data_IF_622292752988
#
_entry.id   IF_622292752988
#
_cell.length_a   1.000
_cell.length_b   1.000
_cell.length_c   1.000
_cell.angle_alpha   90.00
_cell.angle_beta   90.00
_cell.angle_gamma   90.00
#
_symmetry.space_group_name_H-M   'P 1'
#
loop_
_entity.id
_entity.type
_entity.pdbx_description
1 polymer ?
#
# COMPACT_ATOMS: atom_id res chain seq x y z
N UNK A 1 53.91 2.26 -45.86
CA UNK A 1 52.38 2.22 -45.75
C UNK A 1 52.10 1.93 -44.01
N UNK A 2 51.65 2.47 -43.14
CA UNK A 2 51.10 2.11 -42.06
C UNK A 2 49.86 1.36 -42.03
N UNK A 3 49.22 0.73 -40.90
CA UNK A 3 48.28 0.08 -40.89
C UNK A 3 47.65 0.39 -39.65
N UNK A 4 46.75 1.34 -39.60
CA UNK A 4 45.90 1.54 -38.37
C UNK A 4 44.89 0.88 -37.99
N UNK A 5 44.89 0.41 -37.07
CA UNK A 5 44.28 -0.80 -36.48
C UNK A 5 43.39 -0.14 -35.63
N UNK A 6 42.22 -0.48 -36.41
CA UNK A 6 41.29 0.37 -35.02
C UNK A 6 40.60 -0.90 -34.34
N UNK A 7 40.62 -0.46 -33.16
CA UNK A 7 40.18 -0.85 -31.73
C UNK A 7 38.96 -1.09 -31.72
N UNK A 8 38.38 -2.36 -31.81
CA UNK A 8 36.82 -2.34 -31.41
C UNK A 8 36.99 -2.03 -29.68
N UNK A 9 35.84 -0.98 -29.55
CA UNK A 9 35.37 -0.67 -28.62
C UNK A 9 34.55 -1.78 -28.26
N UNK A 10 34.76 -2.77 -27.27
CA UNK A 10 33.77 -3.95 -26.51
C UNK A 10 32.76 -3.40 -26.14
N UNK A 11 31.25 -3.37 -26.83
CA UNK A 11 30.27 -3.36 -26.05
C UNK A 11 30.46 -3.81 -24.72
N UNK A 12 30.35 -3.43 -23.63
CA UNK A 12 30.19 -4.32 -22.32
C UNK A 12 28.87 -5.03 -22.06
N UNK A 13 28.08 -5.98 -22.72
CA UNK A 13 27.23 -6.80 -22.54
C UNK A 13 26.62 -6.78 -20.63
N UNK A 14 26.34 -5.52 -20.60
CA UNK A 14 25.60 -5.66 -19.43
C UNK A 14 24.19 -6.08 -19.80
N UNK A 15 23.43 -6.84 -18.65
CA UNK A 15 22.57 -7.24 -18.62
C UNK A 15 21.84 -6.17 -18.48
N UNK A 16 20.35 -6.04 -19.17
CA UNK A 16 18.84 -5.04 -19.35
C UNK A 16 18.94 -4.55 -17.66
N UNK A 17 18.69 -3.38 -17.20
CA UNK A 17 18.24 -3.09 -15.66
C UNK A 17 17.00 -3.87 -15.41
N UNK A 18 16.78 -4.23 -14.64
CA UNK A 18 15.62 -4.42 -13.83
C UNK A 18 14.23 -4.29 -13.41
N UNK A 19 13.33 -4.14 -13.30
CA UNK A 19 12.45 -2.98 -12.59
C UNK A 19 12.61 -2.66 -10.97
N UNK A 20 13.87 -3.59 -10.18
CA UNK A 20 14.03 -2.59 -9.32
C UNK A 20 15.46 -2.23 -9.02
N UNK A 21 16.10 -1.99 -10.32
CA UNK A 21 17.60 -1.42 -10.52
C UNK A 21 16.82 0.13 -11.30
N UNK A 22 15.73 0.13 -11.80
CA UNK A 22 15.35 1.21 -12.47
C UNK A 22 13.79 1.99 -11.55
N UNK A 23 13.71 1.10 -10.56
CA UNK A 23 13.09 1.82 -9.49
C UNK A 23 13.91 2.53 -8.71
N UNK A 24 15.11 1.94 -8.07
CA UNK A 24 16.13 2.15 -7.40
C UNK A 24 16.80 3.78 -7.88
N UNK A 25 17.25 3.67 -9.48
CA UNK A 25 17.51 4.98 -10.03
C UNK A 25 16.45 6.12 -9.64
N UNK A 26 15.20 6.13 -9.88
CA UNK A 26 14.17 6.68 -9.39
C UNK A 26 13.85 7.40 -8.19
N UNK A 27 14.36 6.07 -7.79
CA UNK A 27 14.27 6.59 -5.91
C UNK A 27 15.41 7.60 -5.87
N UNK A 28 16.53 7.40 -5.97
CA UNK A 28 17.69 8.47 -5.54
C UNK A 28 17.78 9.60 -6.72
N UNK A 29 17.22 9.69 -7.49
CA UNK A 29 17.42 10.88 -8.83
C UNK A 29 16.48 11.53 -8.52
N UNK A 30 14.71 11.08 -8.20
CA UNK A 30 13.99 11.91 -8.31
C UNK A 30 13.56 12.10 -7.61
N UNK A 31 13.53 11.14 -6.66
CA UNK A 31 12.26 11.17 -5.21
C UNK A 31 13.10 11.42 -4.17
N UNK A 32 14.44 11.16 -4.13
CA UNK A 32 14.72 11.56 -2.28
C UNK A 32 15.00 13.26 -2.35
N UNK A 33 15.32 13.67 -3.38
CA UNK A 33 15.14 15.29 -3.27
C UNK A 33 13.83 15.83 -2.81
N UNK A 34 12.83 14.97 -3.07
CA UNK A 34 11.10 15.92 -2.72
C UNK A 34 10.93 14.99 -1.33
N UNK A 35 11.78 14.05 -1.13
CA UNK A 35 10.98 13.27 0.21
C UNK A 35 10.70 14.56 1.32
N UNK A 36 11.03 15.57 1.40
CA UNK A 36 10.90 16.38 2.44
C UNK A 36 9.67 17.09 2.42
N UNK A 37 9.63 17.34 1.00
CA UNK A 37 8.43 18.27 0.54
C UNK A 37 7.32 17.38 0.40
N UNK A 38 7.24 16.49 -0.05
CA UNK A 38 6.20 15.57 0.34
C UNK A 38 5.54 15.90 1.67
N UNK A 39 6.50 15.38 2.82
CA UNK A 39 5.91 14.88 4.08
C UNK A 39 5.55 15.82 4.91
N UNK A 40 5.75 16.62 4.11
CA UNK A 40 5.09 18.69 4.33
C UNK A 40 3.79 18.82 3.68
N UNK A 41 3.40 18.42 2.90
CA UNK A 41 2.80 18.28 2.26
C UNK A 41 2.40 19.35 0.97
N UNK A 42 3.99 19.86 1.00
CA UNK A 42 3.69 21.13 -0.32
C UNK A 42 3.94 20.30 -1.81
N UNK A 43 3.74 19.07 -1.72
CA UNK A 43 4.03 18.21 -3.23
C UNK A 43 3.29 16.94 -3.07
N UNK A 44 2.38 16.93 -4.10
CA UNK A 44 1.43 15.47 -4.39
C UNK A 44 2.73 14.87 -5.67
N UNK A 45 3.83 14.01 -5.10
CA UNK A 45 4.41 13.34 -6.19
C UNK A 45 3.69 12.28 -7.62
N UNK A 46 2.62 13.13 -8.24
CA UNK A 46 1.82 12.35 -9.24
C UNK A 46 2.72 11.92 -10.47
N UNK A 47 3.60 12.43 -10.70
CA UNK A 47 4.40 12.34 -12.12
C UNK A 47 5.29 11.57 -11.56
N UNK A 48 5.94 11.80 -10.83
CA UNK A 48 7.27 10.31 -10.08
C UNK A 48 6.02 9.10 -10.26
N UNK A 49 4.84 8.98 -9.43
CA UNK A 49 4.37 7.75 -9.15
C UNK A 49 3.73 7.37 -10.96
N UNK A 50 3.65 8.09 -11.68
CA UNK A 50 3.47 7.70 -13.49
C UNK A 50 4.54 7.48 -14.21
N UNK A 51 5.81 7.49 -13.32
CA UNK A 51 7.14 7.33 -14.19
C UNK A 51 7.41 6.17 -13.84
N UNK A 52 7.15 5.97 -11.92
CA UNK A 52 7.58 4.65 -11.85
C UNK A 52 6.80 3.43 -12.02
N UNK A 53 5.46 3.84 -12.70
CA UNK A 53 4.25 2.95 -13.66
C UNK A 53 5.13 2.39 -15.01
N UNK A 54 5.81 3.54 -15.67
CA UNK A 54 6.37 3.70 -16.76
C UNK A 54 7.48 2.04 -16.98
N UNK A 55 8.23 2.26 -15.51
CA UNK A 55 9.22 1.11 -15.54
C UNK A 55 8.65 -0.47 -15.29
N UNK A 56 7.56 -0.31 -14.86
CA UNK A 56 6.73 -1.71 -14.11
C UNK A 56 6.63 -2.10 -13.02
N UNK A 57 7.05 -0.85 -11.76
CA UNK A 57 6.47 -1.14 -10.38
C UNK A 57 5.62 -1.35 -10.02
N UNK A 58 3.94 -1.06 -11.19
CA UNK A 58 2.99 -1.14 -10.62
C UNK A 58 2.27 -2.69 -11.29
N UNK A 59 3.33 -3.29 -12.10
CA UNK A 59 2.89 -4.34 -13.14
C UNK A 59 2.78 -5.36 -12.89
N UNK A 60 4.18 -5.80 -11.64
CA UNK A 60 5.04 -6.63 -11.58
C UNK A 60 4.46 -7.77 -11.03
N UNK A 61 3.15 -7.76 -10.20
CA UNK A 61 2.57 -8.32 -9.57
C UNK A 61 1.01 -9.14 -10.42
N UNK A 62 0.74 -8.66 -11.27
CA UNK A 62 -0.31 -8.83 -12.73
C UNK A 62 0.19 -10.29 -13.38
N UNK A 63 -0.76 -10.86 -12.59
CA UNK A 63 -0.52 -12.13 -13.44
C UNK A 63 -0.31 -12.18 -15.37
N UNK A 64 0.64 -12.50 -16.31
CA UNK A 64 0.96 -12.22 -17.22
C UNK A 64 0.61 -14.29 -17.78
N UNK A 65 1.07 -14.89 -17.34
CA UNK A 65 1.56 -16.37 -17.27
C UNK A 65 1.75 -16.86 -16.23
N UNK A 66 0.96 -17.50 -15.76
CA UNK A 66 1.25 -18.68 -14.53
C UNK A 66 0.44 -17.86 -13.02
N UNK A 67 1.08 -18.09 -12.18
CA UNK A 67 0.39 -17.84 -10.51
C UNK A 67 1.00 -16.33 -10.26
N UNK A 68 0.06 -15.76 -9.70
CA UNK A 68 0.54 -14.23 -9.10
C UNK A 68 1.67 -13.94 -8.11
N UNK A 69 2.70 -13.95 -8.59
CA UNK A 69 3.70 -13.58 -7.44
C UNK A 69 4.10 -11.86 -6.88
N UNK A 70 4.12 -11.93 -5.44
CA UNK A 70 3.86 -10.49 -5.47
C UNK A 70 5.67 -9.75 -5.00
N UNK A 71 6.47 -10.71 -4.92
CA UNK A 71 8.47 -10.29 -4.69
C UNK A 71 8.40 -9.06 -5.37
N UNK A 72 8.26 -8.90 -6.42
CA UNK A 72 9.00 -7.74 -7.40
C UNK A 72 8.44 -6.67 -6.69
N UNK A 73 6.96 -6.14 -6.90
CA UNK A 73 6.31 -5.36 -6.11
C UNK A 73 6.54 -5.02 -4.83
N UNK A 74 6.53 -5.90 -3.42
CA UNK A 74 6.88 -5.73 -2.51
C UNK A 74 8.91 -5.18 -2.60
N UNK A 75 9.74 -5.12 -2.96
CA UNK A 75 11.37 -5.38 -3.41
C UNK A 75 11.03 -4.24 -3.88
N UNK A 76 10.44 -3.47 -4.78
CA UNK A 76 10.24 -1.96 -5.43
C UNK A 76 9.38 -1.00 -4.38
N UNK A 77 8.45 -1.52 -3.30
CA UNK A 77 8.19 -0.58 -2.59
C UNK A 77 9.00 -0.49 -1.14
N UNK A 78 10.05 -1.62 -1.28
CA UNK A 78 10.48 -1.31 0.33
C UNK A 78 11.91 -0.66 -0.77
N UNK A 79 12.35 -0.45 -1.86
CA UNK A 79 13.51 0.63 -2.23
C UNK A 79 12.91 2.07 -2.44
N UNK A 80 11.99 2.12 -2.72
CA UNK A 80 10.82 3.62 -2.72
C UNK A 80 11.11 3.93 -1.13
N UNK A 81 10.31 3.02 0.14
CA UNK A 81 10.32 2.78 1.56
C UNK A 81 11.39 3.33 2.12
N UNK A 82 12.53 3.27 1.33
CA UNK A 82 14.25 3.56 1.95
C UNK A 82 14.37 5.01 1.61
N UNK A 83 13.36 5.37 1.00
CA UNK A 83 14.10 7.18 0.38
C UNK A 83 12.75 7.87 1.18
N UNK A 84 11.53 7.33 0.84
CA UNK A 84 10.42 7.96 1.32
C UNK A 84 8.92 7.07 1.75
N UNK A 85 8.64 7.14 3.19
CA UNK A 85 7.19 6.31 3.80
C UNK A 85 5.87 6.85 2.90
N UNK A 86 5.76 8.27 2.37
CA UNK A 86 4.53 8.69 1.99
C UNK A 86 4.58 8.18 1.21
N UNK A 87 5.86 7.96 -0.30
CA UNK A 87 5.70 7.48 -1.32
C UNK A 87 5.47 6.21 -1.20
N UNK A 88 6.26 5.28 -0.78
CA UNK A 88 6.28 4.18 -0.33
C UNK A 88 4.53 3.57 -0.01
N UNK A 89 3.57 4.35 0.89
CA UNK A 89 2.14 4.23 0.93
C UNK A 89 1.69 4.54 -0.48
N UNK A 90 1.98 5.68 -0.53
CA UNK A 90 1.04 5.78 -2.36
C UNK A 90 1.57 4.68 -2.98
N UNK A 91 2.55 3.97 -3.45
CA UNK A 91 3.17 3.16 -3.94
C UNK A 91 1.74 1.62 -3.45
N UNK A 92 1.83 1.65 -2.33
CA UNK A 92 1.00 0.42 -1.91
C UNK A 92 -0.65 0.75 -2.21
N UNK A 93 -0.82 2.08 -2.31
CA UNK A 93 -2.30 2.47 -2.76
C UNK A 93 -2.27 1.95 -4.31
N UNK A 94 -1.15 2.59 -5.05
CA UNK A 94 -1.35 1.74 -6.75
C UNK A 94 -1.19 0.41 -6.37
N UNK A 95 -0.35 -0.04 -6.04
CA UNK A 95 -0.61 -1.63 -6.37
C UNK A 95 -1.33 -2.32 -5.98
N UNK A 96 -2.17 -1.73 -4.07
CA UNK A 96 -3.69 -2.43 -4.37
C UNK A 96 -4.70 -2.25 -5.38
N UNK A 97 -4.79 -1.20 -5.85
CA UNK A 97 -5.54 -0.56 -6.67
C UNK A 97 -5.71 -1.41 -8.28
N UNK A 98 -4.33 -1.81 -8.61
CA UNK A 98 -3.67 -2.60 -9.34
C UNK A 98 -4.68 -4.09 -9.15
N UNK A 99 -4.18 -4.44 -8.06
CA UNK A 99 -4.32 -6.07 -7.83
C UNK A 99 -5.88 -6.07 -7.67
N UNK A 100 -6.76 -5.24 -7.35
CA UNK A 100 -8.27 -5.17 -7.54
C UNK A 100 -8.52 -5.32 -9.16
N UNK A 101 -8.28 -4.92 -9.39
CA UNK A 101 -8.42 -4.91 -11.25
C UNK A 101 -8.04 -6.55 -11.81
N UNK A 102 -6.97 -6.50 -11.12
CA UNK A 102 -6.22 -8.27 -11.56
C UNK A 102 -7.13 -9.01 -11.32
N UNK A 103 -7.74 -9.19 -10.12
CA UNK A 103 -8.66 -10.15 -9.19
C UNK A 103 -10.35 -10.04 -9.54
N UNK A 104 -10.58 -8.67 -10.32
CA UNK A 104 -11.87 -8.62 -10.59
C UNK A 104 -12.53 -9.88 -10.92
N UNK A 105 -14.29 -10.19 -10.88
CA UNK A 105 -14.71 -11.23 -11.46
C UNK A 105 -14.88 -10.38 -12.65
N UNK A 106 -14.97 -9.23 -13.02
CA UNK A 106 -15.56 -8.61 -14.14
C UNK A 106 -14.40 -8.50 -15.17
N UNK A 107 -14.55 -9.16 -16.35
CA UNK A 107 -13.59 -9.21 -17.24
C UNK A 107 -13.23 -7.73 -18.06
N UNK A 108 -14.65 -7.03 -18.47
CA UNK A 108 -14.63 -5.89 -18.88
C UNK A 108 -13.97 -4.69 -17.86
N UNK A 109 -14.09 -4.40 -16.57
CA UNK A 109 -13.61 -3.92 -15.68
C UNK A 109 -12.02 -4.70 -16.13
N UNK A 110 -11.37 -5.52 -15.88
CA UNK A 110 -10.07 -5.64 -16.01
C UNK A 110 -9.57 -5.40 -17.31
N UNK A 111 -10.40 -5.75 -18.34
CA UNK A 111 -9.35 -5.02 -19.77
C UNK A 111 -10.23 -3.51 -19.73
N UNK A 112 -10.31 -2.80 -19.37
CA UNK A 112 -10.63 -1.47 -19.64
C UNK A 112 -9.46 -0.37 -18.87
N UNK A 113 -9.61 -0.93 -17.21
CA UNK A 113 -8.33 -0.50 -16.80
C UNK A 113 -7.11 -0.98 -16.56
N UNK A 114 -7.01 -2.92 -16.39
CA UNK A 114 -5.86 -3.41 -16.04
C UNK A 114 -4.68 -2.75 -16.77
N UNK A 115 -4.37 -2.36 -17.68
CA UNK A 115 -3.50 -1.42 -18.02
C UNK A 115 -3.08 0.27 -17.50
N UNK A 116 -4.05 0.69 -17.90
CA UNK A 116 -3.93 2.21 -17.59
C UNK A 116 -3.40 2.07 -15.84
N UNK A 117 -4.34 1.03 -14.93
CA UNK A 117 -3.44 0.95 -13.97
C UNK A 117 -2.41 0.86 -13.22
N UNK A 118 -1.75 -0.43 -14.49
CA UNK A 118 -0.57 -1.16 -14.45
C UNK A 118 0.75 -0.13 -14.42
N UNK A 119 0.46 0.75 -15.57
CA UNK A 119 1.47 0.97 -16.24
C UNK A 119 1.44 2.74 -15.32
N UNK A 120 0.40 3.11 -14.87
CA UNK A 120 0.84 4.58 -13.76
C UNK A 120 -0.20 5.23 -14.52
N UNK A 121 -1.29 5.57 -15.36
CA UNK A 121 -1.24 6.51 -16.60
C UNK A 121 -2.69 6.88 -15.93
N UNK A 122 -3.30 6.14 -15.08
CA UNK A 122 -4.08 6.38 -13.99
C UNK A 122 -3.98 5.71 -12.76
N UNK A 123 -3.83 6.84 -11.95
CA UNK A 123 -3.70 6.69 -10.45
C UNK A 123 -4.78 6.67 -9.84
N UNK A 124 -4.44 5.96 -8.36
CA UNK A 124 -5.49 5.82 -7.58
C UNK A 124 -5.27 4.82 -6.18
N UNK A 125 -6.48 4.57 -5.70
CA UNK A 125 -6.00 4.04 -4.40
C UNK A 125 -6.76 2.83 -3.68
N UNK A 126 -6.97 2.84 -2.35
CA UNK A 126 -7.88 2.19 -1.60
C UNK A 126 -8.60 2.33 -0.02
N UNK A 127 -10.05 2.15 -1.01
CA UNK A 127 -11.62 2.68 -0.01
C UNK A 127 -11.27 1.90 1.36
N UNK A 128 -10.43 1.02 1.45
CA UNK A 128 -11.05 -0.69 2.31
C UNK A 128 -10.75 -0.21 4.06
N UNK A 129 -10.49 1.40 4.80
CA UNK A 129 -9.97 0.82 5.65
C UNK A 129 -11.15 1.08 6.74
N UNK A 130 -12.19 1.13 6.43
CA UNK A 130 -13.67 1.09 6.72
C UNK A 130 -14.32 -0.77 6.65
N UNK A 131 -14.87 -0.53 5.33
CA UNK A 131 -14.50 -2.16 5.30
C UNK A 131 -14.15 -2.82 5.99
N UNK A 132 -12.28 -3.17 6.18
CA UNK A 132 -11.78 -4.12 7.10
C UNK A 132 -11.94 -4.55 8.24
N UNK A 133 -12.41 -2.88 8.87
CA UNK A 133 -12.60 -2.83 10.54
C UNK A 133 -13.56 -3.45 10.49
N UNK A 134 -15.01 -2.85 9.97
CA UNK A 134 -16.26 -4.05 9.88
C UNK A 134 -15.68 -5.13 9.51
N UNK A 135 -15.37 -6.06 9.05
CA UNK A 135 -15.04 -6.95 8.72
C UNK A 135 -14.35 -8.05 10.11
N UNK A 136 -14.03 -6.90 10.77
CA UNK A 136 -13.78 -7.57 12.46
C UNK A 136 -14.37 -6.87 13.70
N UNK A 137 -15.15 -6.60 13.37
CA UNK A 137 -16.73 -6.01 14.17
C UNK A 137 -16.08 -4.70 15.14
N UNK A 138 -15.08 -4.03 14.26
CA UNK A 138 -14.66 -3.05 14.90
C UNK A 138 -15.29 -1.54 14.31
N UNK A 139 -15.88 -1.63 13.25
CA UNK A 139 -16.82 -0.17 13.01
C UNK A 139 -18.05 -0.97 12.25
N UNK A 140 -18.98 0.29 11.71
CA UNK A 140 -20.00 0.03 10.58
C UNK A 140 -19.43 0.22 9.74
N UNK A 141 -19.93 -0.70 8.39
CA UNK A 141 -19.93 -0.16 6.69
C UNK A 141 -20.91 1.74 6.90
N UNK A 142 -20.06 2.01 6.55
CA UNK A 142 -19.78 3.71 6.22
C UNK A 142 -21.01 3.75 5.21
N UNK A 143 -20.42 3.19 3.97
CA UNK A 143 -21.16 3.32 2.76
C UNK A 143 -22.34 2.60 2.81
N UNK A 144 -23.52 2.95 2.04
CA UNK A 144 -24.62 1.75 1.68
C UNK A 144 -25.11 2.43 0.37
N UNK A 145 -25.61 1.38 -0.50
CA UNK A 145 -25.82 1.42 -1.80
C UNK A 145 -27.28 0.59 -2.34
N UNK A 146 -28.05 1.08 -2.85
CA UNK A 146 -29.02 0.29 -3.62
C UNK A 146 -29.47 0.09 -4.74
N UNK A 147 -29.87 -1.30 -5.15
CA UNK A 147 -29.86 -1.49 -6.31
C UNK A 147 -30.60 -0.57 -7.54
N UNK A 148 -30.42 -0.21 -8.51
CA UNK A 148 -31.16 0.51 -9.65
C UNK A 148 -30.96 -0.64 -11.36
N UNK A 149 -31.79 0.25 -11.90
CA UNK A 149 -31.38 -0.31 -13.20
C UNK A 149 -29.80 0.24 -13.79
N UNK A 150 -29.12 -1.04 -14.60
CA UNK A 150 -28.04 -0.74 -15.25
C UNK A 150 -26.87 -0.58 -13.96
N UNK A 151 -27.53 -0.56 -12.54
CA UNK A 151 -26.33 -0.10 -11.29
C UNK A 151 -26.40 -0.21 -9.96
N UNK A 152 -25.64 0.84 -9.06
CA UNK A 152 -26.51 1.17 -7.81
C UNK A 152 -26.73 2.72 -7.56
N UNK A 153 -27.01 2.95 -6.56
CA UNK A 153 -27.18 4.43 -6.34
C UNK A 153 -26.05 4.01 -4.99
N UNK A 154 -24.97 5.09 -4.65
CA UNK A 154 -24.16 4.80 -3.65
C UNK A 154 -23.88 5.93 -2.74
N UNK A 155 -24.23 6.21 -1.43
CA UNK A 155 -24.34 7.13 -0.39
C UNK A 155 -23.64 7.06 0.84
N UNK A 156 -22.98 7.97 1.43
CA UNK A 156 -22.16 7.80 2.53
C UNK A 156 -20.68 8.56 2.78
N UNK A 157 -19.99 8.42 3.14
CA UNK A 157 -18.80 9.02 3.59
C UNK A 157 -17.56 8.45 3.87
N UNK A 158 -16.07 8.46 3.67
CA UNK A 158 -14.96 7.99 3.91
C UNK A 158 -14.23 8.88 4.58
N UNK A 159 -13.21 8.30 5.92
CA UNK A 159 -13.11 9.66 6.58
C UNK A 159 -11.69 9.91 5.78
N UNK A 160 -11.01 8.90 5.25
CA UNK A 160 -9.80 8.69 4.63
C UNK A 160 -9.25 8.28 3.93
N UNK A 161 -8.98 8.85 2.58
CA UNK A 161 -8.47 7.28 1.33
C UNK A 161 -7.82 8.22 0.57
N UNK A 162 -6.46 7.44 0.34
CA UNK A 162 -5.11 8.14 -0.14
C UNK A 162 -4.96 8.24 -1.25
N UNK A 163 -4.08 8.63 -1.87
CA UNK A 163 -3.27 8.38 -2.87
C UNK A 163 -5.06 9.09 -3.76
N UNK A 164 -5.49 10.19 -3.89
CA UNK A 164 -6.56 10.52 -4.60
C UNK A 164 -6.15 11.87 -5.04
N UNK A 165 -6.76 12.01 -7.07
CA UNK A 165 -7.08 13.41 -6.92
C UNK A 165 -8.13 13.73 -8.04
N UNK A 166 -8.56 14.38 -8.82
CA UNK A 166 -9.88 14.59 -9.16
C UNK A 166 -9.52 13.63 -10.65
N UNK A 167 -8.74 13.02 -11.16
CA UNK A 167 -8.36 12.14 -11.96
C UNK A 167 -8.11 10.78 -11.68
N UNK A 168 -8.41 10.66 -10.51
CA UNK A 168 -8.11 9.06 -9.68
C UNK A 168 -9.72 7.91 -9.62
N UNK A 169 -9.35 7.09 -9.62
CA UNK A 169 -9.85 5.85 -9.15
C UNK A 169 -9.76 5.06 -7.55
N UNK A 170 -10.39 4.77 -7.07
CA UNK A 170 -10.37 3.51 -6.02
C UNK A 170 -11.02 2.91 -5.62
N UNK A 171 -10.53 1.44 -5.18
CA UNK A 171 -11.23 0.44 -4.74
C UNK A 171 -12.46 0.94 -3.46
N UNK A 172 -13.67 0.24 -3.06
CA UNK A 172 -14.40 0.70 -1.79
C UNK A 172 -15.58 -0.49 -1.25
N UNK A 173 -16.15 -0.61 -0.94
CA UNK A 173 -17.74 -1.84 -0.12
C UNK A 173 -18.19 -0.99 0.13
N UNK A 174 -19.59 -1.06 -0.24
CA UNK A 174 -20.73 -0.22 0.00
C UNK A 174 -21.83 -2.03 0.88
N UNK A 175 -22.51 -1.33 1.46
CA UNK A 175 -23.30 -2.97 2.45
C UNK A 175 -24.84 -2.52 1.69
N UNK A 176 -25.26 -3.26 0.67
CA UNK A 176 -26.68 -3.35 -0.22
C UNK A 176 -28.23 -3.43 1.30
N UNK A 177 -28.61 -2.18 0.90
CA UNK A 177 -29.97 -1.96 0.93
C UNK A 177 -31.31 -2.43 0.28
N UNK A 178 -32.41 -3.00 1.11
CA UNK A 178 -33.49 -3.49 0.50
C UNK A 178 -34.37 -1.82 0.15
N UNK A 179 -35.41 -2.32 -0.72
CA UNK A 179 -36.17 -1.30 -0.95
C UNK A 179 -36.94 -0.74 -0.36
N UNK A 180 -36.77 -0.80 1.01
CA UNK A 180 -37.58 -0.36 2.25
C UNK A 180 -36.48 0.18 2.69
N UNK A 181 -35.52 0.67 2.75
CA UNK A 181 -33.97 1.16 3.24
C UNK A 181 -33.33 0.18 4.40
N UNK A 182 -33.63 -0.90 4.77
CA UNK A 182 -33.52 -2.14 5.80
C UNK A 182 -31.76 -2.44 5.43
N UNK A 183 -31.27 -3.65 5.82
CA UNK A 183 -30.57 -4.26 5.41
C UNK A 183 -30.64 -5.62 5.13
N UNK A 184 -30.57 -5.41 3.52
CA UNK A 184 -30.94 -6.49 2.73
C UNK A 184 -30.24 -7.94 3.40
N UNK A 185 -31.45 -8.70 3.84
CA UNK A 185 -30.55 -10.22 4.90
C UNK A 185 -30.47 -11.13 3.09
N UNK A 186 -29.39 -11.47 3.32
CA UNK A 186 -29.13 -12.39 1.91
C UNK A 186 -29.86 -12.66 1.25
N UNK A 187 -29.53 -12.71 -0.27
CA UNK A 187 -30.15 -13.49 -1.45
C UNK A 187 -31.25 -14.25 -1.45
N UNK A 188 -32.34 -14.63 -2.48
CA UNK A 188 -33.24 -15.85 -2.14
C UNK A 188 -32.37 -17.17 -1.97
N UNK A 189 -32.54 -17.70 -0.97
CA UNK A 189 -31.78 -18.56 -0.81
C UNK A 189 -31.12 -18.94 0.89
N UNK A 190 -31.01 -17.52 1.20
CA UNK A 190 -29.79 -17.26 2.23
C UNK A 190 -30.43 -18.00 3.61
N UNK A 191 -29.90 -19.10 4.15
CA UNK A 191 -30.36 -19.45 5.92
C UNK A 191 -29.13 -18.33 6.30
N UNK A 192 -30.01 -18.14 7.59
CA UNK A 192 -29.80 -17.20 8.51
C UNK A 192 -27.95 -17.45 8.85
N UNK A 193 -27.08 -18.09 8.57
CA UNK A 193 -25.98 -17.90 8.56
C UNK A 193 -25.14 -16.71 7.70
N UNK A 194 -26.03 -15.73 6.13
CA UNK A 194 -24.71 -15.20 5.47
C UNK A 194 -24.27 -14.04 6.58
N UNK A 195 -23.70 -13.26 6.22
CA UNK A 195 -23.25 -11.80 6.68
C UNK A 195 -24.05 -10.98 5.29
N UNK A 196 -23.58 -9.30 5.91
CA UNK A 196 -24.01 -8.16 5.35
C UNK A 196 -23.77 -8.53 3.55
N UNK A 197 -24.92 -8.50 3.17
CA UNK A 197 -24.71 -8.33 1.46
C UNK A 197 -23.69 -7.11 1.05
N UNK A 198 -22.77 -7.55 0.84
CA UNK A 198 -21.81 -6.22 0.65
C UNK A 198 -20.87 -6.52 -1.37
N UNK A 199 -20.89 -5.15 -1.85
CA UNK A 199 -20.41 -5.13 -3.40
C UNK A 199 -19.50 -4.28 -3.00
N UNK A 200 -18.27 -4.55 -3.90
CA UNK A 200 -17.17 -4.14 -4.29
C UNK A 200 -16.70 -3.84 -5.67
N UNK A 201 -16.71 -2.12 -5.52
CA UNK A 201 -16.77 -1.15 -6.57
C UNK A 201 -15.65 -0.31 -6.46
N UNK A 202 -15.24 0.50 -8.11
CA UNK A 202 -14.36 1.36 -8.32
C UNK A 202 -15.24 2.72 -7.95
N UNK A 203 -14.82 3.66 -7.48
CA UNK A 203 -15.15 5.08 -7.12
C UNK A 203 -14.23 5.83 -8.35
N UNK A 204 -14.86 6.54 -9.13
CA UNK A 204 -14.45 7.86 -10.17
C UNK A 204 -14.41 9.33 -9.26
N UNK A 205 -13.10 9.77 -9.00
CA UNK A 205 -13.00 10.70 -8.33
C UNK A 205 -13.47 12.04 -9.09
N UNK A 206 -13.52 11.74 -10.69
CA UNK A 206 -14.08 13.31 -11.32
C UNK A 206 -15.81 12.96 -11.45
N UNK A 207 -16.49 11.87 -10.58
CA UNK A 207 -18.23 11.66 -10.89
C UNK A 207 -18.40 13.19 -9.87
N UNK A 208 -18.97 14.01 -10.25
CA UNK A 208 -19.50 15.01 -9.38
C UNK A 208 -20.56 14.67 -8.41
N UNK A 209 -21.26 13.82 -8.26
CA UNK A 209 -21.15 12.85 -6.76
C UNK A 209 -20.48 12.50 -5.97
N UNK A 210 -19.10 13.08 -6.28
CA UNK A 210 -18.04 12.66 -5.08
C UNK A 210 -17.52 14.05 -5.15
N UNK A 211 -17.21 14.11 -3.66
CA UNK A 211 -16.43 15.00 -3.15
C UNK A 211 -15.54 14.99 -2.51
N UNK A 212 -14.30 15.39 -2.98
CA UNK A 212 -12.78 15.30 -1.95
C UNK A 212 -12.54 16.28 -0.80
N UNK A 213 -12.88 16.11 0.16
CA UNK A 213 -12.14 17.26 1.62
C UNK A 213 -11.01 16.92 1.68
N UNK A 214 -10.44 17.76 1.73
CA UNK A 214 -8.82 18.11 2.64
C UNK A 214 -8.93 17.64 4.01
N UNK A 215 -8.07 16.73 4.67
CA UNK A 215 -8.45 15.91 5.75
C UNK A 215 -7.05 16.80 7.45
N UNK A 216 -6.08 17.46 6.14
CA UNK A 216 -4.73 17.74 6.78
C UNK A 216 -5.26 18.44 8.02
N UNK A 217 -4.20 19.23 9.03
CA UNK A 217 -2.56 18.40 8.90
C UNK A 217 -2.46 17.00 9.82
N UNK A 218 -2.13 16.40 9.48
CA UNK A 218 -1.17 14.88 10.05
C UNK A 218 0.11 14.81 10.66
N UNK A 219 0.31 13.97 11.21
CA UNK A 219 1.89 13.62 12.02
C UNK A 219 2.77 13.81 11.04
N UNK A 220 2.49 13.12 9.95
CA UNK A 220 3.49 12.94 8.85
C UNK A 220 2.44 12.94 7.39
N UNK A 221 3.72 12.47 6.03
CA UNK A 221 2.92 12.23 5.12
C UNK A 221 1.74 13.20 4.67
N UNK A 222 1.75 14.70 4.90
CA UNK A 222 0.70 15.25 4.26
C UNK A 222 0.81 14.94 2.47
N UNK A 223 1.68 14.85 1.92
CA UNK A 223 1.68 14.90 0.73
C UNK A 223 1.38 13.48 0.33
N UNK A 224 0.47 12.62 0.66
CA UNK A 224 0.02 11.49 -0.25
C UNK A 224 -1.56 11.60 -0.74
N UNK A 225 -1.72 12.92 -0.83
CA UNK A 225 -3.67 13.54 -1.44
C UNK A 225 -4.29 12.33 -0.34
N UNK A 226 -4.36 12.48 1.04
CA UNK A 226 -5.71 11.52 1.38
C UNK A 226 -6.56 12.64 1.83
N UNK A 227 -8.06 12.34 1.56
CA UNK A 227 -9.21 13.49 1.90
C UNK A 227 -10.46 12.31 2.80
N UNK A 228 -11.28 13.29 3.27
CA UNK A 228 -12.46 12.68 3.70
C UNK A 228 -13.06 12.47 1.85
N UNK A 229 -14.36 11.42 1.98
CA UNK A 229 -15.02 11.27 0.74
C UNK A 229 -16.42 10.94 0.72
N UNK A 230 -16.82 12.00 0.22
CA UNK A 230 -18.27 11.96 0.62
C UNK A 230 -18.96 11.68 -1.33
N UNK A 231 -20.04 10.78 -0.33
CA UNK A 231 -20.93 10.44 -1.81
C UNK A 231 -21.79 10.53 -1.58
N UNK A 232 -22.79 10.98 -2.74
CA UNK A 232 -23.97 12.24 -2.62
C UNK A 232 -25.04 11.01 -3.51
N UNK A 233 -25.56 10.39 -3.70
CA UNK A 233 -25.95 9.32 -4.29
C UNK A 233 -25.80 9.60 -5.70
N UNK A 234 -24.31 8.75 -5.63
CA UNK A 234 -23.58 8.44 -6.78
C UNK A 234 -24.05 7.15 -7.30
N UNK A 235 -24.13 7.48 -8.84
CA UNK A 235 -24.85 6.09 -9.56
C UNK A 235 -23.15 5.65 -9.49
N UNK A 236 -23.23 4.00 -9.39
CA UNK A 236 -21.92 3.10 -9.97
C UNK A 236 -22.40 2.07 -11.03
N UNK A 237 -22.20 2.17 -11.96
CA UNK A 237 -22.73 1.37 -12.99
C UNK A 237 -22.58 0.33 -13.11
N UNK A 238 -22.46 -1.01 -13.41
CA UNK A 238 -22.69 -2.42 -13.42
C UNK A 238 -21.09 -2.47 -14.21
N UNK A 239 -20.50 -1.94 -15.02
CA UNK A 239 -19.44 -1.85 -15.40
C UNK A 239 -18.19 -1.27 -14.39
N UNK A 240 -18.43 -0.97 -13.38
CA UNK A 240 -17.40 -0.50 -12.47
C UNK A 240 -17.08 -1.12 -11.12
N UNK A 241 -18.62 -2.40 -11.06
CA UNK A 241 -18.00 -3.38 -10.08
C UNK A 241 -17.13 -4.74 -10.03
N UNK A 242 -16.55 -4.57 -9.07
CA UNK A 242 -15.12 -5.24 -8.90
C UNK A 242 -15.85 -6.53 -8.49
N UNK A 243 -17.02 -6.84 -7.91
CA UNK A 243 -17.14 -7.63 -6.87
C UNK A 243 -18.71 -7.99 -6.54
N UNK A 244 -19.87 -8.46 -7.06
CA UNK A 244 -21.02 -8.89 -6.43
C UNK A 244 -20.95 -9.30 -5.01
N UNK A 245 -20.04 -10.06 -4.38
CA UNK A 245 -19.92 -10.84 -3.68
C UNK A 245 -18.99 -10.41 -2.44
N UNK A 246 -18.42 -8.89 -2.45
CA UNK A 246 -17.62 -8.83 -1.64
C UNK A 246 -16.64 -9.24 -0.86
N UNK A 247 -17.32 -10.11 0.23
CA UNK A 247 -16.68 -11.24 1.35
C UNK A 247 -16.08 -12.24 1.13
N UNK A 248 -16.55 -12.89 -0.45
CA UNK A 248 -15.72 -13.92 -1.27
C UNK A 248 -14.29 -13.24 -1.81
N UNK A 249 -14.59 -12.36 -2.33
CA UNK A 249 -13.24 -11.59 -3.50
C UNK A 249 -12.50 -10.71 -2.14
N UNK A 250 -12.78 -10.34 -0.88
CA UNK A 250 -12.01 -9.76 0.20
C UNK A 250 -11.25 -11.29 0.83
N UNK A 251 -12.32 -12.36 0.94
CA UNK A 251 -11.00 -13.38 1.35
C UNK A 251 -10.30 -13.91 0.41
N UNK A 252 -10.61 -13.71 -1.12
CA UNK A 252 -9.19 -14.12 -2.06
C UNK A 252 -8.23 -13.14 -1.91
N UNK A 253 -8.29 -12.18 -1.78
CA UNK A 253 -7.16 -11.31 -2.08
C UNK A 253 -6.38 -10.71 -0.85
N UNK A 254 -6.96 -11.05 0.49
CA UNK A 254 -6.18 -10.67 1.49
C UNK A 254 -4.94 -10.49 1.50
N UNK A 255 -4.91 -11.33 1.71
CA UNK A 255 -3.59 -11.50 1.89
C UNK A 255 -2.30 -10.80 0.79
N UNK A 256 -2.93 -10.98 -0.07
CA UNK A 256 -2.06 -9.74 -0.88
C UNK A 256 -1.95 -8.42 -0.96
N UNK A 257 -3.19 -8.33 -0.87
CA UNK A 257 -3.26 -7.11 -0.15
C UNK A 257 -2.35 -6.26 1.29
N UNK A 258 -2.09 -7.68 2.50
CA UNK A 258 -1.23 -7.04 3.12
C UNK A 258 -0.02 -7.54 3.19
N UNK A 259 0.92 -8.39 2.23
CA UNK A 259 1.67 -8.68 1.93
C UNK A 259 2.22 -7.28 1.00
N UNK A 260 1.71 -6.82 0.64
CA UNK A 260 1.87 -5.76 -0.24
C UNK A 260 2.69 -4.66 0.74
N UNK A 261 1.85 -4.48 1.99
CA UNK A 261 2.47 -3.70 2.71
C UNK A 261 4.08 -3.30 3.69
N UNK A 262 4.27 -4.91 3.25
CA UNK A 262 5.54 -5.56 3.77
C UNK A 262 7.28 -4.42 2.90
N UNK A 263 7.19 -3.90 2.52
CA UNK A 263 7.69 -3.26 1.51
C UNK A 263 7.95 -1.69 2.23
N UNK A 264 7.21 -0.57 2.99
CA UNK A 264 6.91 -0.15 3.63
C UNK A 264 7.92 -0.38 4.74
N UNK A 265 7.33 -1.47 5.49
CA UNK A 265 8.34 -1.78 7.04
C UNK A 265 9.46 -1.97 6.41
N UNK A 266 9.65 -2.88 5.75
CA UNK A 266 11.27 -2.83 5.10
C UNK A 266 12.19 -1.58 4.26
N UNK A 267 11.49 -1.06 3.62
CA UNK A 267 12.45 0.12 3.62
C UNK A 267 12.65 0.89 4.59
N UNK A 268 12.13 1.41 5.15
CA UNK A 268 11.11 2.18 6.46
C UNK A 268 12.85 1.54 7.41
N UNK A 269 12.91 0.22 7.64
CA UNK A 269 13.64 0.06 8.99
C UNK A 269 15.25 -0.28 8.54
N UNK A 270 15.10 -0.35 6.86
CA UNK A 270 16.42 -0.35 6.12
C UNK A 270 17.46 1.03 5.97
N UNK A 271 16.44 1.89 5.84
CA UNK A 271 16.77 3.42 6.12
C UNK A 271 17.06 4.23 7.55
N UNK A 272 17.07 3.24 8.63
CA UNK A 272 16.86 3.29 9.83
C UNK A 272 18.45 3.00 10.54
N UNK A 273 18.41 1.76 9.50
CA UNK A 273 19.83 1.03 9.79
C UNK A 273 21.03 2.19 9.30
N UNK A 274 20.78 2.38 7.93
CA UNK A 274 21.81 3.37 7.20
C UNK A 274 21.78 4.90 7.83
N UNK A 275 20.68 5.26 8.61
CA UNK A 275 20.77 6.48 9.34
C UNK A 275 22.23 6.08 10.65
N UNK A 276 21.92 4.94 11.64
CA UNK A 276 22.76 4.47 12.77
C UNK A 276 24.23 4.18 12.29
N UNK A 277 24.55 3.63 10.75
CA UNK A 277 25.50 3.61 10.67
C UNK A 277 25.95 4.75 10.11
N UNK A 278 25.63 5.93 9.61
CA UNK A 278 26.00 6.87 9.40
C UNK A 278 26.88 7.58 10.65
N UNK A 279 26.03 8.04 11.25
CA UNK A 279 26.33 8.70 12.85
C UNK A 279 27.33 7.71 13.51
N UNK A 280 27.87 6.23 12.98
CA UNK A 280 28.66 5.38 14.31
C UNK A 280 29.67 5.74 14.31
N UNK A 281 30.75 6.51 12.73
CA UNK A 281 32.13 6.76 13.07
C UNK A 281 32.20 7.88 14.08
N UNK A 282 31.41 9.17 13.97
CA UNK A 282 31.59 10.17 15.09
C UNK A 282 31.17 9.61 16.10
N UNK A 283 29.80 8.85 16.60
CA UNK A 283 29.30 8.54 17.64
C UNK A 283 29.78 7.08 18.87
N UNK A 284 30.05 6.21 17.89
CA UNK A 284 29.79 4.92 18.19
C UNK A 284 30.80 5.08 19.18
N UNK A 285 31.35 5.74 19.96
CA UNK A 285 31.93 5.69 21.34
C UNK A 285 30.94 5.46 22.64
N UNK A 286 30.04 6.45 22.09
CA UNK A 286 28.58 6.44 23.25
C UNK A 286 27.67 5.99 23.06
N UNK A 287 27.36 5.94 21.31
CA UNK A 287 26.09 5.20 21.02
C UNK A 287 26.49 3.48 21.41
N UNK A 288 27.21 2.76 21.31
CA UNK A 288 27.46 1.37 22.17
C UNK A 288 27.01 1.11 23.23
N UNK A 289 26.44 1.67 24.02
CA UNK A 289 26.00 1.58 25.07
C UNK A 289 24.36 1.71 25.04
N UNK A 290 24.02 2.19 24.13
CA UNK A 290 22.15 1.96 23.21
C UNK A 290 21.91 0.13 23.04
N UNK A 291 20.62 0.06 24.09
CA UNK A 291 20.37 -0.86 24.06
C UNK A 291 20.07 -1.74 22.35
N UNK A 292 19.93 -0.81 21.52
CA UNK A 292 19.35 -1.42 20.45
C UNK A 292 20.61 -1.31 19.44
N UNK A 293 21.36 -1.92 18.89
CA UNK A 293 22.54 -1.84 17.63
C UNK A 293 21.79 -1.67 16.61
N UNK A 294 22.72 -1.08 15.02
CA UNK A 294 22.41 -1.71 13.95
C UNK A 294 22.53 -3.03 13.60
N UNK A 295 23.05 -3.97 13.86
CA UNK A 295 23.73 -4.91 14.14
C UNK A 295 22.51 -6.04 14.21
N UNK A 296 21.46 -5.32 15.15
CA UNK A 296 19.90 -6.57 15.36
C UNK A 296 18.90 -6.16 14.33
N UNK A 297 19.25 -4.85 13.77
CA UNK A 297 18.07 -4.17 13.20
C UNK A 297 18.11 -5.26 11.60
N UNK A 298 19.63 -5.47 11.23
CA UNK A 298 19.68 -6.37 9.93
C UNK A 298 19.39 -7.61 10.30
N UNK A 299 19.80 -8.07 10.86
CA UNK A 299 19.00 -9.49 11.34
C UNK A 299 17.76 -9.73 11.11
N UNK A 300 16.86 -8.90 11.57
CA UNK A 300 15.12 -8.64 12.09
C UNK A 300 15.20 -8.53 10.03
N UNK A 301 15.70 -7.32 9.73
CA UNK A 301 15.36 -6.84 8.08
C UNK A 301 15.42 -8.06 7.49
N UNK A 302 16.32 -9.27 7.62
CA UNK A 302 16.87 -9.89 6.59
C UNK A 302 16.10 -11.35 6.70
N UNK A 303 15.61 -11.23 7.97
CA UNK A 303 14.88 -12.35 8.50
C UNK A 303 13.27 -11.78 8.03
N UNK A 304 12.89 -10.82 8.28
CA UNK A 304 11.22 -10.24 7.48
C UNK A 304 11.50 -10.45 5.67
N UNK A 305 12.59 -10.21 5.58
CA UNK A 305 12.99 -9.43 3.76
C UNK A 305 12.58 -11.16 3.48
N UNK A 306 12.86 -12.52 3.92
CA UNK A 306 12.97 -13.42 3.93
C UNK A 306 11.67 -14.34 3.85
N UNK A 307 11.02 -13.99 5.25
CA UNK A 307 9.23 -14.43 5.02
C UNK A 307 8.43 -14.17 4.42
N UNK A 308 8.99 -12.41 3.74
CA UNK A 308 8.08 -11.90 2.86
C UNK A 308 7.76 -12.31 1.64
N UNK A 309 9.21 -12.37 1.23
CA UNK A 309 9.18 -13.28 -0.12
C UNK A 309 9.03 -14.59 -0.24
N UNK A 310 8.77 -15.52 0.65
CA UNK A 310 8.43 -16.59 0.79
C UNK A 310 7.18 -16.93 1.06
N UNK A 311 6.57 -16.17 1.46
CA UNK A 311 4.44 -15.70 1.38
C UNK A 311 4.60 -15.17 0.43
N UNK A 312 5.46 -14.51 -0.07
CA UNK A 312 5.33 -13.50 -1.78
C UNK A 312 4.34 -14.46 -2.82
N UNK A 313 4.99 -15.60 -2.90
CA UNK A 313 5.11 -16.75 -3.75
C UNK A 313 3.89 -16.74 -4.21
N UNK A 314 2.89 -16.95 -3.26
CA UNK A 314 1.49 -17.89 -3.30
C UNK A 314 0.31 -16.93 -2.26
N UNK A 315 0.16 -15.54 -3.05
CA UNK A 315 -0.77 -14.58 -2.43
C UNK A 315 -2.26 -15.10 -2.39
N UNK A 316 -2.66 -16.38 -3.20
CA UNK A 316 -3.81 -17.24 -3.14
C UNK A 316 -4.25 -18.16 -1.93
N UNK A 317 -2.82 -18.60 -1.26
CA UNK A 317 -3.11 -19.67 -0.26
C UNK A 317 -4.13 -19.60 0.56
N UNK A 318 -5.26 -20.45 0.66
CA UNK A 318 -6.05 -20.68 1.50
C UNK A 318 -5.88 -21.28 2.78
N UNK A 319 -4.80 -21.53 3.37
CA UNK A 319 -4.75 -21.86 4.99
C UNK A 319 -4.53 -21.31 5.35
N UNK A 320 -5.36 -21.62 6.70
CA UNK A 320 -5.16 -20.66 7.54
C UNK A 320 -3.80 -20.24 8.64
N UNK A 321 -3.21 -21.32 8.62
CA UNK A 321 -1.43 -21.28 9.00
C UNK A 321 -0.87 -20.22 8.40
N UNK A 322 -1.13 -20.36 7.14
CA UNK A 322 -0.54 -19.06 6.01
C UNK A 322 -0.87 -17.70 6.24
N UNK A 323 -2.49 -17.69 6.79
CA UNK A 323 -3.18 -16.52 6.60
C UNK A 323 -2.57 -16.39 7.98
N UNK A 324 -2.37 -16.61 9.36
CA UNK A 324 -1.92 -16.07 10.62
C UNK A 324 -0.50 -15.83 10.26
N UNK A 325 0.76 -16.61 9.66
CA UNK A 325 2.06 -16.14 8.75
C UNK A 325 1.96 -14.62 8.30
N UNK A 326 0.98 -14.62 7.47
CA UNK A 326 1.01 -13.26 6.62
C UNK A 326 0.78 -12.34 7.55
N UNK A 327 -0.39 -12.37 8.79
CA UNK A 327 -0.92 -11.34 9.34
C UNK A 327 0.29 -10.54 10.64
N UNK A 328 1.07 -11.85 11.10
CA UNK A 328 2.09 -11.92 12.28
C UNK A 328 3.35 -11.18 11.76
N UNK A 329 3.95 -11.42 10.04
CA UNK A 329 4.38 -10.66 9.56
C UNK A 329 4.19 -9.12 9.43
N UNK A 330 2.95 -8.62 9.03
CA UNK A 330 2.65 -7.48 8.86
C UNK A 330 3.19 -6.75 10.68
N UNK A 331 2.11 -7.41 11.26
CA UNK A 331 2.60 -7.24 13.00
C UNK A 331 3.68 -6.92 13.55
N UNK A 332 4.87 -7.74 13.33
CA UNK A 332 5.96 -8.10 13.65
C UNK A 332 6.78 -6.69 12.90
N UNK A 333 6.63 -6.44 11.22
CA UNK A 333 7.10 -5.12 10.70
C UNK A 333 6.22 -4.24 11.69
N UNK A 334 5.48 -3.72 11.89
CA UNK A 334 4.84 -2.70 12.23
C UNK A 334 5.37 -2.54 13.52
N UNK A 335 5.88 -2.95 14.52
CA UNK A 335 6.19 -2.93 15.61
C UNK A 335 8.10 -2.66 15.59
N UNK A 336 8.53 -3.56 14.72
CA UNK A 336 10.04 -3.42 14.27
C UNK A 336 10.43 -1.82 13.46
N UNK A 337 9.43 -1.62 12.80
CA UNK A 337 9.52 -0.36 11.89
C UNK A 337 9.79 1.00 13.25
N UNK A 338 8.57 0.97 14.13
CA UNK A 338 8.90 1.88 15.27
C UNK A 338 10.31 1.68 16.38
N UNK A 339 10.21 0.90 16.42
CA UNK A 339 11.67 -0.03 17.40
C UNK A 339 13.04 0.51 16.18
N UNK A 340 13.40 0.24 15.31
CA UNK A 340 14.48 1.38 13.96
C UNK A 340 14.05 2.55 14.11
N UNK A 341 12.72 2.92 14.23
CA UNK A 341 13.21 4.49 14.18
C UNK A 341 13.52 5.54 15.10
N UNK A 342 12.57 4.56 16.48
CA UNK A 342 13.48 4.94 17.40
C UNK A 342 14.99 5.12 18.14
N UNK A 343 15.26 3.88 17.97
CA UNK A 343 17.05 3.83 17.84
C UNK A 343 17.69 4.47 17.20
N UNK A 344 17.16 4.71 15.76
CA UNK A 344 17.54 5.77 14.67
C UNK A 344 18.21 7.13 15.70
N UNK A 345 16.89 7.63 15.81
CA UNK A 345 16.50 8.82 16.26
C UNK A 345 17.88 8.87 18.34
N UNK A 346 17.41 7.84 18.60
CA UNK A 346 18.44 7.86 19.97
C UNK A 346 20.21 8.06 19.27
N UNK A 347 20.54 6.95 18.65
CA UNK A 347 21.67 7.22 18.18
C UNK A 347 22.51 8.59 17.06
N UNK A 348 21.07 9.29 16.80
CA UNK A 348 21.93 10.93 16.29
C UNK A 348 21.63 11.85 17.21
N UNK A 349 20.94 11.61 18.38
CA UNK A 349 20.94 12.23 19.46
C UNK A 349 20.22 13.64 18.99
N UNK A 350 20.30 14.85 19.68
CA UNK A 350 20.32 15.94 19.94
C UNK A 350 20.15 16.34 18.38
N UNK A 351 20.89 16.09 17.28
CA UNK A 351 20.41 16.41 15.88
C UNK A 351 19.63 15.63 15.15
N UNK A 352 19.33 14.58 15.44
CA UNK A 352 17.87 13.75 15.38
C UNK A 352 16.40 14.71 15.24
N UNK A 353 16.48 15.02 16.29
CA UNK A 353 15.57 16.17 16.73
C UNK A 353 15.09 17.27 15.70
N UNK A 354 16.23 17.87 15.12
CA UNK A 354 16.00 19.10 14.21
C UNK A 354 15.03 18.16 13.28
N UNK A 355 13.80 19.67 12.65
CA UNK A 355 13.00 19.29 11.27
C UNK A 355 13.63 18.90 10.46
N UNK A 356 14.73 19.39 10.15
CA UNK A 356 15.47 19.00 8.67
C UNK A 356 15.75 17.75 8.88
N UNK A 357 15.71 16.77 10.21
CA UNK A 357 17.18 15.54 10.33
C UNK A 357 15.85 14.36 9.31
N UNK A 358 16.62 13.57 9.01
CA UNK A 358 15.77 12.17 8.47
C UNK A 358 15.41 11.61 9.41
N UNK A 359 16.09 11.36 10.70
CA UNK A 359 15.33 10.41 11.39
C UNK A 359 14.07 10.73 12.35
N UNK A 360 13.69 12.44 12.64
CA UNK A 360 12.70 12.55 13.03
C UNK A 360 11.62 11.79 12.22
N UNK A 361 11.59 12.68 10.89
CA UNK A 361 10.70 11.84 9.65
C UNK A 361 10.55 10.36 9.41
N UNK A 362 11.71 9.51 9.96
CA UNK A 362 11.31 8.27 9.83
C UNK A 362 10.69 7.89 11.64
N UNK A 363 10.97 8.68 12.43
CA UNK A 363 10.03 8.31 13.34
C UNK A 363 8.36 8.75 13.36
N UNK A 364 8.23 9.70 12.91
CA UNK A 364 6.67 9.92 12.20
C UNK A 364 6.02 9.00 11.18
N UNK A 365 7.22 8.49 10.18
CA UNK A 365 6.50 7.85 8.81
C UNK A 365 6.32 6.14 10.09
N UNK A 366 7.20 5.80 10.83
CA UNK A 366 6.90 4.56 11.34
C UNK A 366 6.30 4.44 12.08
N UNK A 367 5.35 4.99 13.08
CA UNK A 367 3.86 5.17 13.62
C UNK A 367 2.41 5.04 12.31
N UNK A 368 2.62 5.07 11.21
CA UNK A 368 2.18 5.13 10.22
C UNK A 368 2.03 3.75 10.15
N UNK A 369 3.17 3.31 9.44
CA UNK A 369 3.32 2.13 9.50
C UNK A 369 2.93 0.98 10.59
N UNK A 370 2.73 1.54 11.76
CA UNK A 370 2.28 0.45 12.24
C UNK A 370 0.48 0.52 12.61
N UNK A 371 -0.12 1.84 11.88
CA UNK A 371 -1.25 1.99 12.45
C UNK A 371 -2.55 2.32 10.92
N UNK A 372 -1.70 1.80 9.57
CA UNK A 372 -2.15 2.00 8.43
C UNK A 372 -3.19 0.37 8.45
N UNK A 373 -4.01 0.12 8.15
CA UNK A 373 -5.43 -0.39 8.27
C UNK A 373 -4.91 -2.23 7.51
N UNK A 374 -4.93 -3.14 8.03
CA UNK A 374 -4.71 -3.66 9.59
C UNK A 374 -3.75 -3.02 10.48
N UNK A 375 -4.38 -2.10 11.47
CA UNK A 375 -3.41 -1.43 12.26
C UNK A 375 -2.97 -2.61 13.74
N UNK A 376 -2.08 -2.22 14.10
CA UNK A 376 -1.35 -3.24 15.04
C UNK A 376 -2.75 -3.92 16.02
N UNK A 377 -3.68 -2.82 16.88
CA UNK A 377 -4.69 -3.71 17.26
C UNK A 377 -5.36 -4.92 16.78
N UNK A 378 -6.01 -4.48 16.01
CA UNK A 378 -6.56 -4.94 14.54
C UNK A 378 -5.64 -6.60 14.80
N UNK A 379 -4.53 -6.27 13.81
CA UNK A 379 -3.55 -7.62 13.75
C UNK A 379 -3.51 -8.37 14.79
N UNK A 380 -3.37 -7.87 16.32
CA UNK A 380 -3.53 -8.76 17.63
C UNK A 380 -4.51 -9.44 17.81
N UNK A 381 -5.78 -8.58 17.35
CA UNK A 381 -7.22 -9.32 17.43
C UNK A 381 -7.20 -10.31 16.39
N UNK A 382 -6.61 -10.49 15.30
CA UNK A 382 -6.89 -11.00 14.19
C UNK A 382 -6.29 -12.82 14.94
N UNK A 383 -4.77 -12.14 14.94
CA UNK A 383 -4.20 -13.53 15.89
C UNK A 383 -4.27 -14.60 17.26
N UNK A 384 -4.96 -13.63 18.25
CA UNK A 384 -5.69 -14.08 19.37
C UNK A 384 -6.57 -14.74 18.48
N UNK A 385 -7.57 -15.22 17.83
CA UNK A 385 -8.40 -15.93 17.21
C UNK A 385 -9.82 -15.60 17.56
N UNK A 386 -10.24 -13.90 17.83
CA UNK A 386 -11.33 -13.69 18.18
C UNK A 386 -12.10 -13.03 16.38
N UNK A 387 -11.81 -14.05 15.98
CA UNK A 387 -12.28 -13.69 14.05
C UNK A 387 -13.86 -14.14 14.74
N UNK A 388 -15.02 -13.16 14.77
CA UNK A 388 -16.22 -13.24 14.48
C UNK A 388 -16.76 -13.89 13.48
#
# INVERSE_FOLDING_TARGET
MGSLALSRVEATDRPAPTIADEVARIARQELAPLAGEIDAGSVYPGELLRNLGKVGAWSSHVPQEGPADLRCAIQSMAVIGEVCGATAFMAWCQNTLVWYAANSTSLTLARRFGDSFSSGRVLGGTGLSNPMKSFFGIERLKLKGRRVEGGYIVKGALPWVSNLGPDHYFGTIFEREDEDGGTAKGGPGGTAKSGPDIVMFLADCADPAITLQPCKPFLAMDGTGTFGVQFRDLFVPDELILAEQAGQFVKKIRAGFILLQAGMGLGLIKDCIGIMDEVGPPLGHVNRYLPQQPTQFRELHAEFEKEAMALACDPYNSDDSYWRRVVALRLRLGDASVAAAHAAMLHCGARGYLKSHRAQRRLREAYFVAIVTPATKQLRKMLAGDEH
#
